data_IF_084540879213
#
_entry.id   IF_084540879213
#
_cell.length_a   1.000
_cell.length_b   1.000
_cell.length_c   1.000
_cell.angle_alpha   90.00
_cell.angle_beta   90.00
_cell.angle_gamma   90.00
#
_symmetry.space_group_name_H-M   'P 1'
#
loop_
_entity.id
_entity.type
_entity.pdbx_description
1 polymer ?
#
# COMPACT_ATOMS: atom_id res chain seq x y z
N UNK A 1 -36.90 -27.75 12.05
CA UNK A 1 -35.90 -28.12 11.30
C UNK A 1 -35.96 -27.32 10.26
N UNK A 2 -34.83 -26.26 10.51
CA UNK A 2 -34.51 -25.45 9.23
C UNK A 2 -33.38 -26.20 8.80
N UNK A 3 -33.51 -26.65 7.66
CA UNK A 3 -32.13 -26.81 6.50
C UNK A 3 -31.53 -26.09 6.41
N UNK A 4 -30.27 -25.98 7.04
CA UNK A 4 -28.91 -25.27 6.67
C UNK A 4 -28.51 -25.26 5.21
N UNK A 5 -28.48 -24.06 4.36
CA UNK A 5 -28.81 -23.82 2.60
C UNK A 5 -27.17 -24.14 2.37
N UNK A 6 -26.56 -25.64 1.99
CA UNK A 6 -25.45 -25.55 1.69
C UNK A 6 -25.28 -24.57 1.09
N UNK A 7 -24.06 -24.14 1.08
CA UNK A 7 -23.27 -22.83 0.51
C UNK A 7 -22.89 -23.49 -0.82
N UNK A 8 -22.93 -23.33 -2.14
CA UNK A 8 -22.79 -23.85 -3.58
C UNK A 8 -21.08 -23.80 -3.28
N UNK A 9 -20.24 -24.79 -3.67
CA UNK A 9 -18.37 -25.30 -3.42
C UNK A 9 -17.95 -24.25 -4.12
N UNK A 10 -17.12 -23.42 -3.45
CA UNK A 10 -16.32 -22.40 -3.82
C UNK A 10 -15.41 -23.00 -5.35
N UNK A 11 -15.49 -22.93 -6.15
CA UNK A 11 -14.98 -23.53 -7.56
C UNK A 11 -13.45 -23.12 -7.51
N UNK A 12 -13.08 -21.84 -6.80
CA UNK A 12 -11.46 -21.70 -6.67
C UNK A 12 -11.22 -22.00 -5.28
N UNK A 13 -11.43 -23.13 -4.11
CA UNK A 13 -10.73 -23.80 -3.52
C UNK A 13 -10.38 -24.98 -3.16
N UNK A 14 -9.24 -24.96 -3.24
CA UNK A 14 -8.21 -26.36 -3.16
C UNK A 14 -8.62 -26.88 -2.24
N UNK A 15 -8.55 -28.15 -3.24
CA UNK A 15 -9.10 -29.46 -2.14
C UNK A 15 -7.52 -30.15 -0.86
N UNK A 16 -7.00 -29.61 -1.10
CA UNK A 16 -5.99 -29.97 -0.27
C UNK A 16 -6.19 -29.02 0.96
N UNK A 17 -5.51 -29.45 1.90
CA UNK A 17 -5.37 -28.52 3.16
C UNK A 17 -4.37 -27.80 3.21
N UNK A 18 -3.31 -28.16 2.70
CA UNK A 18 -2.01 -27.10 2.49
C UNK A 18 -1.95 -26.23 1.91
N UNK A 19 -2.66 -26.03 0.63
CA UNK A 19 -2.82 -25.67 -0.80
C UNK A 19 -3.67 -24.89 -0.67
N UNK A 20 -5.27 -24.92 0.39
CA UNK A 20 -6.29 -23.48 1.13
C UNK A 20 -5.44 -23.12 1.91
N UNK A 21 -4.45 -23.55 3.01
CA UNK A 21 -4.03 -22.76 4.05
C UNK A 21 -3.00 -21.67 2.98
N UNK A 22 -1.97 -22.17 2.11
CA UNK A 22 -0.88 -21.20 1.67
C UNK A 22 -1.98 -20.55 0.98
N UNK A 23 -3.09 -20.90 0.10
CA UNK A 23 -3.62 -19.64 -0.68
C UNK A 23 -4.17 -18.56 0.41
N UNK A 24 -4.65 -19.21 1.75
CA UNK A 24 -5.15 -18.29 2.74
C UNK A 24 -4.12 -17.19 3.33
N UNK A 25 -2.77 -17.81 3.29
CA UNK A 25 -1.94 -16.79 3.88
C UNK A 25 -1.45 -15.89 2.68
N UNK A 26 -1.58 -16.26 1.35
CA UNK A 26 -1.16 -15.17 0.30
C UNK A 26 -1.68 -14.12 0.30
N UNK A 27 -3.72 -14.39 0.54
CA UNK A 27 -4.55 -13.36 0.04
C UNK A 27 -4.23 -12.60 1.15
N UNK A 28 -3.97 -13.22 2.68
CA UNK A 28 -4.07 -12.06 3.47
C UNK A 28 -2.96 -11.35 4.02
N UNK A 29 -1.55 -11.64 2.57
CA UNK A 29 -1.14 -10.22 2.25
C UNK A 29 -1.55 -9.22 1.84
N UNK A 30 -2.62 -8.99 1.23
CA UNK A 30 -2.76 -8.18 0.23
C UNK A 30 -1.94 -8.04 -1.17
N UNK A 31 -1.88 -9.12 -1.52
CA UNK A 31 -0.84 -9.39 -2.68
C UNK A 31 -0.61 -7.75 -3.46
N UNK A 32 -1.60 -7.31 -4.15
CA UNK A 32 -1.59 -6.42 -4.90
C UNK A 32 -1.23 -5.19 -4.46
N UNK A 33 -1.54 -4.49 -3.11
CA UNK A 33 -0.90 -3.57 -2.77
C UNK A 33 0.57 -3.72 -2.00
N UNK A 34 1.02 -4.62 -1.54
CA UNK A 34 1.75 -5.60 -1.34
C UNK A 34 2.74 -5.66 -2.35
N UNK A 35 2.58 -5.84 -3.18
CA UNK A 35 3.56 -6.16 -4.83
C UNK A 35 3.58 -4.18 -5.47
N UNK A 36 2.67 -3.93 -5.53
CA UNK A 36 3.32 -2.32 -5.42
C UNK A 36 4.13 -1.70 -4.59
N UNK A 37 4.09 -2.05 -3.31
CA UNK A 37 5.16 -1.16 -2.46
C UNK A 37 6.16 -1.58 -2.89
N UNK A 38 6.43 -2.96 -2.71
CA UNK A 38 7.22 -3.51 -2.96
C UNK A 38 8.14 -3.30 -4.38
N UNK A 39 7.34 -3.24 -5.26
CA UNK A 39 7.92 -2.57 -6.67
C UNK A 39 8.42 -1.41 -6.93
N UNK A 40 7.26 -0.13 -6.51
CA UNK A 40 7.62 1.12 -6.13
C UNK A 40 9.39 1.64 -4.71
N UNK A 41 9.57 0.68 -4.16
CA UNK A 41 10.55 0.30 -3.29
C UNK A 41 11.55 -0.02 -4.06
N UNK A 42 11.68 -1.19 -4.89
CA UNK A 42 12.78 -2.03 -5.35
C UNK A 42 13.14 -0.95 -6.73
N UNK A 43 12.29 -0.35 -7.68
CA UNK A 43 12.77 0.20 -8.57
C UNK A 43 13.31 1.65 -8.46
N UNK A 44 12.91 2.16 -7.02
CA UNK A 44 13.81 3.92 -6.84
C UNK A 44 14.97 3.56 -6.34
N UNK A 45 15.06 2.03 -5.42
CA UNK A 45 16.26 1.52 -5.38
C UNK A 45 17.32 0.81 -6.35
N UNK A 46 17.14 0.47 -7.33
CA UNK A 46 17.74 0.14 -8.91
C UNK A 46 17.65 1.35 -9.44
N UNK A 47 17.11 2.22 -9.59
CA UNK A 47 17.02 3.71 -10.34
C UNK A 47 18.45 4.54 -9.65
N UNK A 48 18.42 4.26 -8.42
CA UNK A 48 19.25 5.25 -7.31
C UNK A 48 20.50 4.31 -7.29
N UNK A 49 20.76 3.52 -8.29
CA UNK A 49 22.16 2.51 -8.14
C UNK A 49 22.85 1.72 -6.88
N UNK A 50 21.74 1.40 -6.46
CA UNK A 50 21.78 0.26 -5.01
C UNK A 50 22.59 -0.71 -5.66
N UNK A 51 22.35 -1.37 -6.84
CA UNK A 51 22.75 -2.71 -7.18
C UNK A 51 22.33 -3.79 -7.26
N UNK A 52 23.09 -4.76 -6.51
CA UNK A 52 22.33 -6.55 -6.15
C UNK A 52 21.75 -6.17 -4.59
N UNK A 53 21.89 -4.56 -3.99
CA UNK A 53 21.65 -4.53 -2.69
C UNK A 53 19.92 -4.35 -2.68
N UNK A 54 19.78 -3.76 -3.95
CA UNK A 54 17.98 -3.60 -4.11
C UNK A 54 17.15 -5.18 -3.98
N UNK A 55 17.90 -5.99 -4.08
CA UNK A 55 17.35 -7.67 -3.98
C UNK A 55 16.84 -7.60 -2.54
N UNK A 56 17.84 -7.10 -1.18
CA UNK A 56 17.92 -7.17 -0.10
C UNK A 56 16.71 -6.25 0.56
N UNK A 57 16.78 -5.17 -0.77
CA UNK A 57 15.67 -3.70 0.15
C UNK A 57 14.16 -4.56 -0.18
N UNK A 58 13.97 -5.23 -1.70
CA UNK A 58 13.08 -5.83 -1.72
C UNK A 58 12.53 -6.78 -1.19
N UNK A 59 13.56 -7.54 0.09
CA UNK A 59 12.86 -8.99 1.42
C UNK A 59 12.56 -7.86 1.95
N UNK A 60 13.50 -7.06 2.73
CA UNK A 60 12.58 -6.09 3.99
C UNK A 60 11.61 -5.85 3.52
N UNK A 61 11.32 -5.17 2.29
CA UNK A 61 10.07 -4.63 2.21
C UNK A 61 8.79 -5.60 2.26
N UNK A 62 8.81 -6.74 1.34
CA UNK A 62 8.43 -7.63 0.99
C UNK A 62 7.97 -8.42 2.63
N UNK A 63 9.12 -8.51 3.35
CA UNK A 63 8.48 -9.06 5.23
C UNK A 63 7.64 -8.00 5.71
N UNK A 64 8.16 -6.69 5.22
CA UNK A 64 7.59 -5.38 6.40
C UNK A 64 6.28 -5.41 5.91
N UNK A 65 5.78 -6.01 4.49
CA UNK A 65 4.47 -5.48 3.65
C UNK A 65 3.62 -6.75 4.12
N UNK A 66 4.35 -7.73 4.49
CA UNK A 66 3.56 -9.08 4.53
C UNK A 66 2.95 -9.23 6.19
N UNK A 67 4.14 -8.52 7.32
CA UNK A 67 3.59 -8.15 8.55
C UNK A 67 2.24 -7.40 8.78
N UNK A 68 2.21 -6.51 7.89
CA UNK A 68 1.18 -5.59 8.20
C UNK A 68 0.17 -6.25 7.40
N UNK A 69 -0.10 -6.38 6.83
CA UNK A 69 -1.14 -7.52 5.54
C UNK A 69 -1.74 -8.18 6.51
N UNK A 70 -1.36 -9.73 6.97
CA UNK A 70 -1.52 -10.34 8.00
C UNK A 70 -1.87 -9.69 9.09
N UNK A 71 -1.46 -8.46 10.02
CA UNK A 71 -1.47 -8.07 11.34
C UNK A 71 -3.20 -7.24 11.13
N UNK A 72 -3.21 -6.80 9.27
CA UNK A 72 -4.27 -6.50 9.44
C UNK A 72 -5.95 -7.23 9.19
N UNK A 73 -5.25 -8.60 8.58
CA UNK A 73 -6.50 -9.62 8.53
C UNK A 73 -6.68 -10.13 10.09
N UNK A 74 -5.98 -10.48 10.72
CA UNK A 74 -5.49 -10.90 12.31
C UNK A 74 -6.65 -9.79 13.52
N UNK A 75 -6.51 -8.57 12.88
CA UNK A 75 -6.95 -7.74 14.06
C UNK A 75 -8.24 -7.55 13.38
N UNK A 76 -8.53 -7.53 12.36
CA UNK A 76 -10.47 -7.41 11.79
C UNK A 76 -10.55 -8.90 11.35
N UNK A 77 -9.95 -9.63 12.15
CA UNK A 77 -10.85 -10.97 11.51
C UNK A 77 -12.73 -11.55 12.43
N UNK A 78 -12.64 -10.78 13.84
CA UNK A 78 -13.73 -10.60 14.27
C UNK A 78 -15.06 -9.97 13.35
N UNK A 79 -14.61 -8.23 13.43
CA UNK A 79 -15.64 -7.74 12.41
C UNK A 79 -15.89 -8.64 11.12
N UNK A 80 -14.60 -8.93 10.36
CA UNK A 80 -14.98 -9.48 8.74
C UNK A 80 -15.62 -10.82 8.70
N UNK A 81 -15.58 -11.71 10.00
CA UNK A 81 -16.50 -13.03 10.03
C UNK A 81 -17.82 -12.26 10.29
N UNK A 82 -18.24 -11.31 11.72
CA UNK A 82 -19.38 -10.82 11.57
C UNK A 82 -19.81 -10.46 10.39
N UNK A 83 -19.49 -9.88 9.14
CA UNK A 83 -19.77 -9.42 8.24
C UNK A 83 -19.70 -10.08 6.96
N UNK A 84 -19.65 -11.53 6.92
CA UNK A 84 -19.15 -12.69 5.87
C UNK A 84 -18.54 -12.12 4.89
N UNK A 85 -17.34 -11.41 4.50
CA UNK A 85 -17.08 -10.84 4.26
C UNK A 85 -16.21 -11.74 3.08
N UNK A 86 -16.71 -12.24 1.40
CA UNK A 86 -15.97 -13.21 0.74
C UNK A 86 -14.61 -12.73 0.12
N UNK A 87 -13.78 -11.28 0.28
CA UNK A 87 -13.06 -11.33 0.32
C UNK A 87 -11.53 -11.50 1.20
N UNK A 88 -12.16 -11.75 2.16
CA UNK A 88 -11.24 -12.36 3.79
C UNK A 88 -11.20 -13.28 4.12
N UNK A 89 -9.79 -14.05 3.56
CA UNK A 89 -9.50 -15.53 3.46
C UNK A 89 -9.61 -16.12 4.96
N UNK A 90 -9.95 -15.28 6.35
CA UNK A 90 -10.08 -15.95 7.44
C UNK A 90 -11.95 -15.99 7.53
N UNK A 91 -12.66 -15.12 6.95
CA UNK A 91 -14.09 -15.43 7.22
C UNK A 91 -14.30 -16.40 6.24
N UNK A 92 -13.54 -16.93 5.00
CA UNK A 92 -13.68 -18.16 4.20
C UNK A 92 -13.32 -18.90 5.06
N UNK A 93 -12.58 -18.75 6.11
CA UNK A 93 -12.23 -20.67 6.56
C UNK A 93 -11.22 -20.62 5.36
N UNK A 94 -10.42 -20.66 5.13
CA UNK A 94 -9.12 -20.72 4.00
C UNK A 94 -7.91 -20.74 5.28
N UNK A 95 -8.03 -20.03 6.04
CA UNK A 95 -6.64 -19.81 6.76
C UNK A 95 -7.24 -19.64 8.46
N UNK A 96 -6.49 -19.97 9.41
CA UNK A 96 -7.42 -19.58 10.91
C UNK A 96 -6.75 -18.27 11.13
N UNK A 97 -7.08 -17.54 12.34
CA UNK A 97 -6.62 -16.47 12.96
C UNK A 97 -5.69 -16.16 13.04
N UNK A 98 -5.19 -17.37 14.01
CA UNK A 98 -3.84 -17.65 15.14
C UNK A 98 -2.47 -17.93 14.16
N UNK A 99 -2.76 -18.52 13.32
CA UNK A 99 -1.80 -18.70 12.19
C UNK A 99 -1.22 -17.67 11.23
N UNK A 100 -2.46 -17.14 11.08
CA UNK A 100 -2.14 -15.39 10.14
C UNK A 100 -1.56 -14.40 11.53
N UNK A 101 -1.82 -14.40 12.72
CA UNK A 101 -1.44 -13.58 13.50
C UNK A 101 0.22 -13.75 14.08
N UNK A 102 0.37 -15.20 14.09
CA UNK A 102 1.45 -16.13 14.35
C UNK A 102 2.60 -15.36 13.10
N UNK A 103 2.07 -15.77 12.10
CA UNK A 103 2.84 -15.11 10.49
C UNK A 103 3.18 -13.78 10.20
N UNK A 104 2.17 -12.77 10.44
CA UNK A 104 2.29 -11.54 11.39
C UNK A 104 3.63 -11.26 12.10
N UNK A 105 3.71 -11.40 13.33
CA UNK A 105 4.67 -11.49 13.63
C UNK A 105 6.13 -12.29 13.59
N UNK A 106 6.21 -13.04 13.26
CA UNK A 106 7.19 -14.07 12.78
C UNK A 106 7.91 -13.14 11.25
N UNK A 107 7.14 -12.51 10.50
CA UNK A 107 7.34 -11.75 9.50
C UNK A 107 7.71 -9.99 9.94
N UNK A 108 7.36 -9.85 10.95
CA UNK A 108 8.16 -8.47 11.57
C UNK A 108 9.50 -9.06 12.35
N UNK A 109 9.69 -9.83 12.93
CA UNK A 109 10.85 -10.56 13.36
C UNK A 109 11.96 -10.53 12.46
N UNK A 110 11.45 -11.60 11.17
CA UNK A 110 12.55 -11.26 10.12
C UNK A 110 12.62 -9.93 9.51
N UNK A 111 11.74 -9.60 9.17
CA UNK A 111 11.81 -7.88 8.49
C UNK A 111 12.81 -6.96 9.60
N UNK A 112 12.90 -7.15 10.85
CA UNK A 112 13.88 -6.11 11.85
C UNK A 112 15.75 -6.57 11.28
N UNK A 113 16.07 -7.54 11.10
CA UNK A 113 17.30 -7.93 10.66
C UNK A 113 17.48 -7.34 9.24
N UNK A 114 16.65 -8.37 8.03
CA UNK A 114 16.71 -7.81 6.67
C UNK A 114 16.62 -6.20 6.52
N UNK A 115 16.07 -5.47 7.61
CA UNK A 115 16.06 -3.79 7.63
C UNK A 115 17.31 -3.42 7.91
N UNK A 116 18.15 -3.82 9.09
CA UNK A 116 19.34 -3.64 9.48
C UNK A 116 20.65 -4.13 8.51
N UNK A 117 20.71 -4.70 8.02
CA UNK A 117 21.33 -5.59 6.62
C UNK A 117 21.65 -4.34 5.57
N UNK A 118 20.56 -4.18 5.94
CA UNK A 118 20.91 -2.30 4.30
C UNK A 118 21.23 -0.95 5.34
N UNK A 119 21.95 -1.77 6.33
CA UNK A 119 22.66 -0.30 7.36
C UNK A 119 22.27 0.22 8.42
N UNK A 120 22.41 0.81 9.79
CA UNK A 120 21.40 1.06 10.66
C UNK A 120 20.53 2.23 10.67
N UNK A 121 21.12 3.15 9.72
CA UNK A 121 20.26 4.40 9.30
C UNK A 121 18.77 4.05 8.66
N UNK A 122 18.85 2.81 6.86
CA UNK A 122 18.02 2.32 5.99
C UNK A 122 17.17 1.68 7.14
N UNK A 123 18.05 0.73 8.02
CA UNK A 123 16.85 0.01 8.85
C UNK A 123 16.13 0.67 10.07
N UNK A 124 16.54 1.46 10.80
CA UNK A 124 15.92 2.76 11.66
C UNK A 124 14.31 2.99 10.38
N UNK A 125 15.10 3.91 9.42
CA UNK A 125 13.76 4.63 8.42
C UNK A 125 12.79 3.18 8.31
N UNK A 126 13.11 2.31 7.67
CA UNK A 126 12.33 1.32 7.24
C UNK A 126 11.08 0.89 8.46
N UNK A 127 12.02 0.82 9.60
CA UNK A 127 10.79 -0.15 10.57
C UNK A 127 10.25 1.15 11.73
N UNK A 128 10.84 2.63 11.15
CA UNK A 128 9.78 3.48 11.13
C UNK A 128 8.68 3.50 10.30
N UNK A 129 8.72 3.29 8.70
CA UNK A 129 7.92 3.26 8.05
C UNK A 129 6.98 1.47 8.30
N UNK A 130 6.97 0.48 8.56
CA UNK A 130 6.64 -0.50 9.33
C UNK A 130 5.61 -0.36 10.27
N UNK A 131 6.59 0.40 11.69
CA UNK A 131 5.80 0.64 12.45
C UNK A 131 4.20 1.84 12.20
N UNK A 132 4.50 2.99 11.23
CA UNK A 132 3.40 3.44 11.33
C UNK A 132 2.33 2.79 10.05
N UNK A 133 2.70 1.91 9.45
CA UNK A 133 1.46 0.95 8.57
C UNK A 133 0.49 0.00 9.83
N UNK A 134 1.74 -0.65 10.85
CA UNK A 134 0.84 -1.39 12.05
C UNK A 134 0.21 -0.26 12.97
N UNK A 135 0.85 1.21 12.83
CA UNK A 135 -0.26 1.75 13.49
C UNK A 135 -1.44 2.10 13.13
N UNK A 136 -1.77 2.55 12.07
CA UNK A 136 -2.65 2.49 10.90
C UNK A 136 -3.82 1.50 11.60
N UNK A 137 -3.17 -0.05 11.32
CA UNK A 137 -4.40 -1.19 12.04
C UNK A 137 -4.57 -1.18 12.83
N UNK A 138 -3.71 -1.06 14.13
CA UNK A 138 -4.03 -1.16 15.40
C UNK A 138 -4.95 0.26 15.88
N UNK A 139 -5.60 0.95 15.35
CA UNK A 139 -6.32 2.16 15.16
C UNK A 139 -6.67 3.82 14.52
N UNK A 140 -5.69 4.03 14.19
CA UNK A 140 -5.02 5.30 13.54
C UNK A 140 -6.34 5.11 12.16
N UNK A 141 -6.46 3.94 11.54
CA UNK A 141 -7.76 3.70 10.79
C UNK A 141 -9.16 4.27 11.24
N UNK A 142 -9.27 4.41 11.85
CA UNK A 142 -10.58 4.79 12.65
C UNK A 142 -10.99 6.62 12.76
N UNK A 143 -9.40 7.23 12.80
CA UNK A 143 -9.42 8.33 13.20
C UNK A 143 -9.09 9.55 11.90
N UNK A 144 -9.54 10.64 11.76
CA UNK A 144 -9.50 11.81 10.86
C UNK A 144 -7.76 11.51 10.50
N UNK A 145 -6.70 10.97 11.18
CA UNK A 145 -5.64 11.28 11.16
C UNK A 145 -5.15 9.99 10.39
N UNK A 146 -5.89 9.00 9.90
CA UNK A 146 -5.84 7.86 9.08
C UNK A 146 -5.12 7.94 7.71
N UNK A 147 -4.77 9.23 7.08
CA UNK A 147 -3.94 9.22 6.17
C UNK A 147 -2.33 9.56 6.62
N UNK A 148 -2.49 9.87 7.72
CA UNK A 148 -0.56 10.01 8.37
C UNK A 148 -0.18 8.70 8.29
N UNK A 149 -0.29 7.61 8.57
CA UNK A 149 0.70 6.49 8.29
C UNK A 149 1.15 6.18 7.16
N UNK A 150 0.24 6.31 5.99
CA UNK A 150 0.57 6.21 4.40
C UNK A 150 1.31 7.50 4.59
N UNK A 151 1.40 8.68 4.69
CA UNK A 151 1.78 9.32 4.32
C UNK A 151 3.71 9.28 4.55
N UNK A 152 4.06 9.23 5.83
CA UNK A 152 4.90 8.71 6.56
C UNK A 152 5.95 7.29 5.97
N UNK A 153 5.04 6.53 5.83
CA UNK A 153 5.95 4.73 5.65
C UNK A 153 5.76 5.21 3.72
N UNK A 154 5.08 5.73 2.88
CA UNK A 154 5.41 6.13 1.47
C UNK A 154 6.73 7.10 1.52
N UNK A 155 6.72 8.42 2.16
CA UNK A 155 7.43 9.40 2.49
C UNK A 155 9.10 8.83 3.16
N UNK A 156 9.25 7.92 3.91
CA UNK A 156 10.17 7.10 3.83
C UNK A 156 10.69 6.13 2.98
N UNK A 157 10.08 5.73 2.09
CA UNK A 157 10.73 4.77 0.72
C UNK A 157 12.03 5.58 0.13
N UNK A 158 11.92 6.84 0.08
CA UNK A 158 13.16 7.73 -0.66
C UNK A 158 14.42 7.59 0.29
N UNK A 159 13.87 7.85 2.11
CA UNK A 159 15.14 7.95 2.95
C UNK A 159 15.63 6.82 3.14
N UNK A 160 15.00 5.37 3.00
CA UNK A 160 15.34 4.04 3.18
C UNK A 160 16.53 4.12 2.03
N UNK A 161 16.05 4.19 1.09
CA UNK A 161 17.10 3.96 -0.16
C UNK A 161 18.03 4.84 -0.11
N UNK A 162 18.47 6.05 0.04
CA UNK A 162 19.07 7.18 0.09
C UNK A 162 20.50 6.69 1.34
N UNK A 163 19.67 6.24 2.48
CA UNK A 163 20.17 5.87 3.52
C UNK A 163 21.30 4.46 3.18
N UNK A 164 20.54 3.42 2.14
CA UNK A 164 21.02 2.48 1.98
C UNK A 164 22.51 2.40 0.87
N UNK A 165 22.77 3.58 0.51
CA UNK A 165 23.98 3.88 -0.29
C UNK A 165 24.52 4.17 0.41
N UNK A 166 25.81 3.64 -0.24
CA UNK A 166 27.43 4.09 0.75
C UNK A 166 27.64 5.57 0.96
N UNK A 167 27.26 6.01 0.35
CA UNK A 167 27.49 7.38 0.59
C UNK A 167 26.40 8.09 1.47
N UNK A 168 25.65 7.65 1.97
CA UNK A 168 24.17 8.20 2.57
C UNK A 168 23.61 9.49 2.31
N UNK A 169 23.63 9.56 0.78
CA UNK A 169 23.08 10.81 0.37
C UNK A 169 21.66 11.15 0.96
N UNK A 170 21.30 12.55 0.78
CA UNK A 170 19.91 12.90 1.30
C UNK A 170 18.89 12.69 0.48
N UNK A 171 17.58 12.06 0.58
CA UNK A 171 16.76 11.88 -0.47
C UNK A 171 16.34 13.04 -0.47
N UNK A 172 16.13 14.00 -1.82
CA UNK A 172 15.12 15.13 -2.02
C UNK A 172 14.04 15.65 -1.06
N UNK A 173 13.81 16.47 -1.06
CA UNK A 173 12.47 17.00 0.43
C UNK A 173 11.31 16.65 -0.44
N UNK A 174 10.95 17.31 -1.59
CA UNK A 174 10.44 17.27 -2.67
C UNK A 174 10.06 15.74 -3.45
N UNK A 175 11.05 15.27 -3.27
CA UNK A 175 10.91 13.37 -3.56
C UNK A 175 10.02 12.48 -2.36
N UNK A 176 10.52 13.27 -1.60
CA UNK A 176 10.36 12.79 -0.09
C UNK A 176 8.68 12.96 0.10
N UNK A 177 8.32 14.41 -0.24
CA UNK A 177 7.01 14.90 0.20
C UNK A 177 5.85 14.54 -1.26
N UNK A 178 6.93 14.17 -2.27
CA UNK A 178 5.90 13.49 -3.26
C UNK A 178 5.18 12.17 -3.07
N UNK A 179 6.29 11.36 -2.47
CA UNK A 179 6.06 9.90 -2.34
C UNK A 179 5.06 9.87 -1.07
N UNK A 180 5.14 10.54 -0.19
CA UNK A 180 4.38 10.67 1.09
C UNK A 180 2.88 10.69 0.72
N UNK A 181 2.63 11.85 -0.29
CA UNK A 181 1.17 12.69 -0.86
C UNK A 181 0.65 11.12 -2.00
N UNK A 182 2.05 10.49 -2.57
CA UNK A 182 1.50 9.64 -3.12
C UNK A 182 0.60 8.04 -1.97
N UNK A 183 1.01 7.52 -1.10
CA UNK A 183 1.05 7.12 0.17
C UNK A 183 -0.48 7.76 0.51
N UNK A 184 -0.88 9.06 0.62
CA UNK A 184 -1.99 9.19 0.89
C UNK A 184 -3.17 9.56 -0.43
N UNK A 185 -2.75 9.41 -1.13
CA UNK A 185 -3.74 9.07 -2.45
C UNK A 185 -4.27 7.84 -2.69
N UNK A 186 -3.15 6.71 -2.43
CA UNK A 186 -3.38 5.22 -2.06
C UNK A 186 -4.49 4.82 -1.25
N UNK A 187 -4.09 5.78 0.03
CA UNK A 187 -5.08 5.67 1.29
C UNK A 187 -6.39 5.96 1.00
N UNK A 188 -6.82 6.93 0.48
CA UNK A 188 -7.98 7.44 0.28
C UNK A 188 -8.93 7.12 -0.88
N UNK A 189 -7.78 6.32 -1.75
CA UNK A 189 -8.50 5.43 -2.70
C UNK A 189 -9.05 4.34 -2.61
N UNK A 190 -8.55 3.00 -1.64
CA UNK A 190 -8.36 2.41 -1.38
C UNK A 190 -9.77 2.02 -0.07
N UNK A 191 -9.84 3.23 0.58
CA UNK A 191 -11.02 3.15 1.93
C UNK A 191 -11.84 3.26 1.13
N UNK A 192 -12.11 4.17 -0.45
CA UNK A 192 -13.44 4.23 -0.85
C UNK A 192 -14.13 2.74 -1.01
N UNK A 193 -13.57 2.07 -1.21
CA UNK A 193 -14.42 0.77 -1.94
C UNK A 193 -14.67 -0.11 -0.47
N UNK A 194 -14.14 0.00 0.68
CA UNK A 194 -14.92 -0.04 1.86
C UNK A 194 -15.62 0.86 2.55
N UNK A 195 -16.28 1.76 2.42
CA UNK A 195 -16.74 3.00 2.89
C UNK A 195 -17.59 2.34 3.09
N UNK A 196 -19.07 1.51 2.68
CA UNK A 196 -20.12 1.28 3.42
C UNK A 196 -20.18 0.05 4.74
N UNK A 197 -19.02 -0.91 4.66
CA UNK A 197 -18.77 -1.66 5.43
C UNK A 197 -17.93 -1.47 7.14
N UNK A 198 -16.92 -0.06 6.07
CA UNK A 198 -16.35 0.08 7.21
C UNK A 198 -17.25 1.35 8.06
N UNK A 199 -18.43 2.00 7.73
CA UNK A 199 -19.29 2.35 8.36
C UNK A 199 -20.14 2.08 8.87
N UNK A 200 -20.50 0.55 8.50
CA UNK A 200 -21.86 -0.63 9.12
C UNK A 200 -20.86 -0.88 10.44
N UNK A 201 -19.43 -0.45 10.39
CA UNK A 201 -18.59 -1.41 11.78
C UNK A 201 -17.99 -0.45 12.25
N UNK A 202 -18.42 1.03 12.31
CA UNK A 202 -17.80 2.26 13.05
C UNK A 202 -16.67 2.25 12.96
N UNK A 203 -15.71 2.16 11.57
CA UNK A 203 -14.74 2.45 11.42
C UNK A 203 -14.82 3.94 10.65
N UNK A 204 -14.42 5.29 11.42
CA UNK A 204 -14.52 6.66 10.67
C UNK A 204 -13.54 7.29 10.95
N UNK A 205 -12.66 6.69 9.79
CA UNK A 205 -11.54 7.50 9.45
C UNK A 205 -12.00 8.87 8.80
N UNK A 206 -11.14 9.31 7.95
CA UNK A 206 -10.69 10.40 7.04
C UNK A 206 -11.52 10.00 5.70
N UNK A 207 -11.29 9.44 5.13
CA UNK A 207 -12.69 8.74 3.60
C UNK A 207 -13.52 8.71 4.48
N UNK A 208 -14.20 8.15 5.54
CA UNK A 208 -15.32 7.60 5.98
C UNK A 208 -16.43 8.67 6.10
N UNK A 209 -15.48 10.29 6.79
CA UNK A 209 -16.21 11.09 6.65
C UNK A 209 -16.09 11.85 5.67
N UNK A 210 -15.43 11.88 4.55
CA UNK A 210 -15.14 12.79 3.45
C UNK A 210 -16.55 12.05 2.36
N UNK A 211 -16.89 10.85 2.41
CA UNK A 211 -17.64 10.34 1.16
C UNK A 211 -16.86 9.96 -0.37
N UNK A 212 -17.25 9.03 -0.90
CA UNK A 212 -17.07 8.97 -1.70
C UNK A 212 -16.32 9.71 -2.81
N UNK A 213 -16.93 10.91 -3.37
CA UNK A 213 -16.66 11.90 -4.03
C UNK A 213 -15.28 12.84 -3.44
N UNK A 214 -15.16 13.17 -2.19
CA UNK A 214 -14.88 13.94 -1.86
C UNK A 214 -13.27 13.55 -1.52
N UNK A 215 -13.20 12.10 -1.35
CA UNK A 215 -12.09 11.29 -0.80
C UNK A 215 -11.42 10.83 -2.60
N UNK A 216 -12.73 10.54 -3.47
CA UNK A 216 -11.82 10.92 -4.77
C UNK A 216 -11.04 11.90 -5.12
N UNK A 217 -11.56 13.19 -4.96
CA UNK A 217 -11.07 14.56 -5.17
C UNK A 217 -9.71 14.76 -4.57
N UNK A 218 -10.07 14.24 -2.80
CA UNK A 218 -8.74 14.64 -2.38
C UNK A 218 -7.59 13.83 -2.45
N UNK A 219 -7.70 12.32 -3.17
CA UNK A 219 -6.87 11.15 -3.74
C UNK A 219 -6.11 11.80 -5.25
N UNK A 220 -7.26 12.44 -6.04
CA UNK A 220 -6.47 13.25 -7.21
C UNK A 220 -5.63 14.42 -6.77
N UNK A 221 -6.56 15.12 -6.33
CA UNK A 221 -5.54 16.80 -5.76
C UNK A 221 -4.03 16.37 -5.45
N UNK A 222 -3.69 15.10 -4.05
CA UNK A 222 -2.87 14.52 -3.62
C UNK A 222 -1.83 14.27 -5.13
N UNK A 223 -2.20 13.14 -5.80
CA UNK A 223 -1.70 12.90 -6.34
C UNK A 223 -0.74 13.48 -7.91
N UNK A 224 -1.99 14.90 -8.11
CA UNK A 224 -1.43 16.14 -8.89
C UNK A 224 -0.06 16.93 -8.43
N UNK A 225 -0.55 16.76 -6.99
CA UNK A 225 0.24 17.49 -6.41
C UNK A 225 2.15 16.89 -5.98
N UNK A 226 1.62 15.61 -5.74
CA UNK A 226 3.01 14.45 -6.01
C UNK A 226 3.68 14.81 -6.74
N UNK A 227 3.06 14.67 -8.68
CA UNK A 227 3.30 14.77 -9.43
C UNK A 227 3.96 15.94 -9.79
N UNK A 228 3.58 17.43 -9.61
CA UNK A 228 4.31 18.85 -9.38
C UNK A 228 5.37 18.99 -8.65
N UNK A 229 5.42 18.23 -7.65
CA UNK A 229 7.01 17.91 -6.66
C UNK A 229 7.59 17.06 -7.25
N UNK A 230 7.22 16.22 -7.58
CA UNK A 230 8.27 15.02 -8.38
C UNK A 230 8.87 15.98 -9.99
N UNK A 231 8.32 16.39 -10.57
CA UNK A 231 8.80 17.28 -11.76
C UNK A 231 9.58 18.56 -11.56
N UNK A 232 9.47 19.07 -10.42
CA UNK A 232 9.95 20.81 -9.56
C UNK A 232 11.79 20.08 -9.38
N UNK A 233 11.78 18.62 -9.15
CA UNK A 233 13.30 18.29 -9.30
C UNK A 233 14.19 18.29 -10.07
N UNK A 234 15.58 19.14 -10.19
CA UNK A 234 16.60 18.98 -11.31
C UNK A 234 16.11 18.03 -12.29
N UNK A 235 16.00 17.80 -13.14
CA UNK A 235 16.75 16.88 -14.55
C UNK A 235 15.43 15.85 -14.63
N UNK A 236 14.57 15.81 -13.95
CA UNK A 236 13.52 15.00 -14.07
C UNK A 236 12.03 15.68 -15.05
N UNK A 237 12.32 16.33 -16.05
CA UNK A 237 11.45 16.98 -16.54
C UNK A 237 12.22 16.27 -17.61
N UNK A 238 11.84 15.90 -18.92
CA UNK A 238 11.78 15.10 -19.87
C UNK A 238 10.23 14.71 -20.11
N UNK A 239 10.60 14.80 -22.05
CA UNK A 239 9.39 14.53 -23.01
C UNK A 239 8.49 13.10 -21.96
N UNK A 240 9.33 12.01 -21.70
CA UNK A 240 8.66 10.81 -20.99
C UNK A 240 7.83 11.06 -19.95
N UNK A 241 8.77 11.66 -19.07
CA UNK A 241 8.10 12.47 -17.52
C UNK A 241 7.08 13.21 -17.87
N UNK A 242 6.98 14.18 -18.44
CA UNK A 242 5.83 14.68 -18.68
C UNK A 242 4.52 13.83 -19.55
N UNK A 243 4.79 13.25 -20.44
CA UNK A 243 4.00 12.17 -21.38
C UNK A 243 3.36 11.35 -19.74
N UNK A 244 3.82 10.40 -18.68
CA UNK A 244 3.45 9.93 -17.62
C UNK A 244 2.48 10.85 -16.82
N UNK A 245 2.83 12.13 -16.63
CA UNK A 245 2.28 12.97 -15.84
C UNK A 245 1.06 13.20 -16.34
N UNK A 246 0.94 13.38 -17.81
CA UNK A 246 -0.20 13.78 -18.31
C UNK A 246 -0.99 12.36 -18.22
N UNK A 247 -0.82 10.99 -18.62
CA UNK A 247 -1.34 9.77 -18.36
C UNK A 247 -1.92 9.81 -16.75
N UNK A 248 -1.34 9.97 -15.39
CA UNK A 248 -1.74 10.46 -14.32
C UNK A 248 -2.70 11.11 -13.98
N UNK A 249 -2.54 12.43 -14.63
CA UNK A 249 -3.73 13.37 -14.58
C UNK A 249 -5.03 12.78 -15.35
N UNK A 250 -4.80 12.37 -16.33
CA UNK A 250 -5.90 12.25 -17.37
C UNK A 250 -6.76 10.82 -16.22
N UNK A 251 -5.87 9.46 -15.99
CA UNK A 251 -6.24 8.90 -14.73
C UNK A 251 -7.32 9.20 -14.01
N UNK A 252 -6.67 10.34 -13.07
CA UNK A 252 -7.12 10.90 -11.82
C UNK A 252 -8.46 11.47 -12.50
N UNK A 253 -8.60 12.45 -13.33
CA UNK A 253 -9.68 13.22 -13.43
C UNK A 253 -10.42 12.16 -14.05
N UNK A 254 -10.61 11.28 -14.59
CA UNK A 254 -11.21 10.06 -14.98
C UNK A 254 -12.31 9.39 -13.95
N UNK A 255 -11.10 9.25 -12.79
CA UNK A 255 -11.35 8.48 -11.67
C UNK A 255 -12.93 9.59 -10.72
N UNK A 256 -11.98 10.76 -10.76
CA UNK A 256 -13.37 12.00 -10.22
C UNK A 256 -14.21 11.91 -10.74
N UNK A 257 -14.33 12.07 -12.29
CA UNK A 257 -15.78 11.80 -13.75
C UNK A 257 -16.52 10.92 -12.83
N UNK A 258 -16.20 9.56 -12.76
CA UNK A 258 -16.57 8.60 -12.37
C UNK A 258 -17.46 8.37 -11.15
N UNK A 259 -16.31 8.83 -10.27
CA UNK A 259 -17.08 9.26 -8.85
C UNK A 259 -18.14 10.11 -8.75
N UNK A 260 -18.42 11.21 -9.47
CA UNK A 260 -19.70 12.46 -10.07
C UNK A 260 -20.40 11.92 -10.48
N UNK A 261 -20.60 10.47 -11.31
CA UNK A 261 -21.73 10.06 -12.11
C UNK A 261 -22.10 8.75 -11.02
N UNK A 262 -21.54 8.74 -9.89
CA UNK A 262 -21.88 7.30 -8.94
C UNK A 262 -21.64 6.06 -9.49
N UNK A 263 -20.44 5.90 -10.20
CA UNK A 263 -19.95 4.89 -10.88
C UNK A 263 -19.08 4.35 -10.23
N UNK A 264 -19.33 3.72 -9.19
CA UNK A 264 -18.04 3.46 -7.99
C UNK A 264 -17.08 2.20 -8.22
N UNK A 265 -17.92 1.21 -9.15
CA UNK A 265 -17.18 -0.32 -9.53
C UNK A 265 -15.40 0.19 -10.73
N UNK A 266 -14.46 -0.15 -9.75
CA UNK A 266 -13.04 -0.01 -10.24
C UNK A 266 -12.88 1.24 -10.09
N UNK A 267 -13.02 2.65 -9.21
CA UNK A 267 -12.30 3.57 -8.79
C UNK A 267 -10.85 3.34 -8.44
N UNK A 268 -10.81 1.94 -7.71
CA UNK A 268 -9.63 1.59 -6.84
C UNK A 268 -8.51 1.58 -8.05
N UNK A 269 -9.04 0.44 -8.62
CA UNK A 269 -8.01 0.02 -10.20
C UNK A 269 -7.72 1.40 -10.63
N UNK A 270 -8.33 2.14 -11.05
CA UNK A 270 -8.08 2.85 -11.81
C UNK A 270 -7.16 3.90 -11.39
N UNK A 271 -7.46 4.05 -9.73
CA UNK A 271 -6.38 4.95 -9.20
C UNK A 271 -5.50 4.55 -9.18
N UNK A 272 -5.10 3.32 -9.05
CA UNK A 272 -3.72 2.58 -8.91
C UNK A 272 -2.83 2.80 -10.24
N UNK A 273 -3.67 2.38 -11.15
CA UNK A 273 -3.20 2.95 -12.38
C UNK A 273 -3.07 3.84 -12.57
N UNK A 274 -3.45 5.11 -11.93
CA UNK A 274 -2.91 6.39 -12.36
C UNK A 274 -1.83 6.95 -12.07
N UNK A 275 -1.46 5.65 -10.81
CA UNK A 275 -0.08 5.86 -9.68
C UNK A 275 1.34 5.41 -10.76
N UNK A 276 0.96 4.25 -11.24
CA UNK A 276 1.66 3.04 -12.30
C UNK A 276 2.85 4.99 -13.01
N UNK A 277 2.46 5.68 -13.51
CA UNK A 277 3.34 6.88 -14.56
C UNK A 277 3.86 7.12 -13.74
N UNK A 278 3.45 7.74 -12.20
CA UNK A 278 5.00 8.18 -11.46
C UNK A 278 6.21 7.07 -10.84
N UNK A 279 5.77 6.10 -10.85
CA UNK A 279 6.42 4.96 -10.13
C UNK A 279 7.57 4.62 -11.66
N UNK A 280 7.30 4.72 -12.58
CA UNK A 280 7.51 4.51 -13.98
C UNK A 280 8.95 6.07 -13.95
N UNK A 281 8.48 6.87 -13.70
CA UNK A 281 9.05 8.03 -14.25
C UNK A 281 9.88 8.96 -12.93
N UNK A 282 10.06 8.37 -11.64
CA UNK A 282 11.12 7.85 -10.81
C UNK A 282 11.86 6.89 -11.31
N UNK A 283 11.59 5.89 -11.55
CA UNK A 283 12.80 4.88 -12.11
C UNK A 283 13.35 5.11 -13.20
N UNK A 284 12.78 5.91 -14.27
CA UNK A 284 13.65 6.08 -15.48
C UNK A 284 14.46 7.87 -15.15
N UNK A 285 14.64 8.33 -14.16
CA UNK A 285 14.67 9.37 -13.45
C UNK A 285 16.45 9.27 -12.73
N UNK A 286 16.63 8.23 -12.28
CA UNK A 286 17.65 8.30 -11.53
C UNK A 286 17.16 8.35 -9.67
N UNK A 287 16.07 7.56 -9.40
CA UNK A 287 15.65 7.46 -8.07
C UNK A 287 16.11 8.79 -7.29
N UNK A 288 16.48 8.73 -5.98
CA UNK A 288 16.95 9.54 -5.49
C UNK A 288 18.59 10.20 -5.67
N UNK A 289 18.87 9.92 -6.50
CA UNK A 289 20.66 10.24 -6.84
C UNK A 289 20.18 11.58 -8.30
N UNK A 290 19.25 11.42 -8.75
CA UNK A 290 18.91 12.37 -10.40
C UNK A 290 18.56 13.74 -9.82
#
# INVERSE_FOLDING_TARGET
>A
MTVAAQRPADPLRPRSPVARTALGLVLATHAGPTLAVVGYATATAVASGLGTRSALLAVAVLLGQASVGWSNDWIDAGRDISRHRPDKPIARGLVNRDLVGRSAFTALALCVPASFALGWRAGIAHLVAVGAAWSYNLGLKRTIVSPLPYLVAFGLVPVVVAAALPDHPHAPAALIAASGLLGVSAHLTNAVEDLADDEATGVRGLPQRLGVVASTIASAITLLVALVLFLSLPDRVTTATVVLACVSAALSLTAVARALMHRQKGLFALSVVAVLPLVVAVAATGGVQG
#
